data_IF_245690320454
#
_entry.id   IF_245690320454
#
_cell.length_a   1.000
_cell.length_b   1.000
_cell.length_c   1.000
_cell.angle_alpha   90.00
_cell.angle_beta   90.00
_cell.angle_gamma   90.00
#
_symmetry.space_group_name_H-M   'P 1'
#
loop_
_entity.id
_entity.type
_entity.pdbx_description
1 polymer ?
#
# COMPACT_ATOMS: atom_id res chain seq x y z
N UNK A 1 53.20 -15.09 39.78
CA UNK A 1 51.76 -15.10 39.49
C UNK A 1 51.17 -14.41 38.73
N UNK A 2 50.61 -15.30 37.58
CA UNK A 2 49.74 -14.71 36.65
C UNK A 2 49.03 -14.88 36.31
N UNK A 3 47.47 -14.67 37.21
CA UNK A 3 46.56 -15.74 36.46
C UNK A 3 45.79 -15.24 35.22
N UNK A 4 45.82 -16.41 34.12
CA UNK A 4 45.18 -16.38 32.97
C UNK A 4 43.54 -16.46 33.14
N UNK A 5 42.70 -15.87 33.33
CA UNK A 5 41.15 -15.91 33.06
C UNK A 5 41.08 -16.62 31.38
N UNK A 6 41.02 -17.56 31.58
CA UNK A 6 39.85 -18.25 30.25
C UNK A 6 38.67 -17.52 30.15
N UNK A 7 38.35 -17.11 28.93
CA UNK A 7 37.04 -16.12 28.63
C UNK A 7 36.74 -17.65 28.30
N UNK A 8 35.71 -18.70 28.90
CA UNK A 8 34.61 -19.74 27.88
C UNK A 8 33.29 -18.73 27.00
N UNK A 9 33.89 -18.46 25.98
CA UNK A 9 33.22 -17.89 24.92
C UNK A 9 31.30 -19.00 24.70
N UNK A 10 30.82 -18.54 25.55
CA UNK A 10 29.48 -19.21 25.02
C UNK A 10 29.46 -18.47 23.83
N UNK A 11 29.08 -20.16 23.12
CA UNK A 11 28.83 -20.40 21.69
C UNK A 11 27.20 -19.80 21.83
N UNK A 12 26.90 -19.41 21.24
CA UNK A 12 25.51 -18.59 20.85
C UNK A 12 25.15 -20.14 19.75
N UNK A 13 24.20 -21.09 20.02
CA UNK A 13 24.42 -22.02 18.68
C UNK A 13 23.81 -21.67 17.78
N UNK A 14 24.50 -21.66 16.56
CA UNK A 14 23.65 -21.34 15.08
C UNK A 14 22.35 -21.85 15.20
N UNK A 15 21.52 -21.12 15.45
CA UNK A 15 20.15 -21.68 14.94
C UNK A 15 19.84 -21.88 13.45
N UNK A 16 19.53 -23.18 13.37
CA UNK A 16 19.45 -23.46 11.77
C UNK A 16 18.71 -22.48 11.33
N UNK A 17 19.08 -21.51 10.55
CA UNK A 17 18.13 -20.50 9.77
C UNK A 17 17.59 -21.04 8.96
N UNK A 18 17.53 -22.30 8.67
CA UNK A 18 16.49 -22.93 7.07
C UNK A 18 15.16 -23.48 7.14
N UNK A 19 14.33 -23.44 6.22
CA UNK A 19 13.51 -23.91 6.12
C UNK A 19 13.58 -25.61 6.42
N UNK A 20 12.05 -25.93 6.95
CA UNK A 20 11.93 -27.42 7.66
C UNK A 20 10.69 -27.24 7.04
N UNK A 21 10.89 -28.96 7.38
CA UNK A 21 9.23 -30.02 6.95
C UNK A 21 9.03 -30.70 8.45
N UNK A 22 7.59 -30.66 9.14
CA UNK A 22 7.82 -31.18 9.89
C UNK A 22 5.64 -31.66 9.60
N UNK A 23 5.45 -32.87 9.29
CA UNK A 23 4.26 -33.82 8.72
C UNK A 23 3.81 -32.88 7.42
N UNK A 24 2.53 -32.19 7.92
CA UNK A 24 1.81 -31.29 6.93
C UNK A 24 2.20 -30.06 6.86
N UNK A 25 3.26 -29.23 7.99
CA UNK A 25 3.77 -28.22 7.97
C UNK A 25 5.12 -27.85 7.36
N UNK A 26 4.84 -26.51 6.77
CA UNK A 26 6.40 -25.50 6.41
C UNK A 26 6.66 -24.68 7.39
N UNK A 27 7.95 -25.04 8.35
CA UNK A 27 8.41 -24.13 9.22
C UNK A 27 9.55 -22.85 8.77
N UNK A 28 8.90 -22.03 8.47
CA UNK A 28 9.67 -21.01 8.07
C UNK A 28 10.68 -19.87 9.09
N UNK A 29 11.67 -19.47 9.19
CA UNK A 29 12.31 -18.64 10.25
C UNK A 29 12.12 -17.32 9.74
N UNK A 30 11.48 -16.66 11.04
CA UNK A 30 11.46 -14.92 11.02
C UNK A 30 11.57 -14.59 11.84
N UNK A 31 11.63 -12.89 11.75
CA UNK A 31 11.85 -11.80 13.01
C UNK A 31 10.77 -12.50 13.88
N UNK A 32 11.29 -12.51 15.44
CA UNK A 32 10.80 -13.29 16.23
C UNK A 32 10.16 -14.47 16.42
N UNK A 33 10.82 -14.98 15.66
CA UNK A 33 10.77 -16.87 16.08
C UNK A 33 10.20 -17.41 14.58
N UNK A 34 8.99 -18.06 14.29
CA UNK A 34 8.90 -19.31 13.17
C UNK A 34 7.99 -18.95 12.87
N UNK A 35 7.30 -18.80 11.45
CA UNK A 35 6.20 -18.83 11.12
C UNK A 35 5.44 -20.58 10.25
N UNK A 36 4.92 -21.06 11.18
CA UNK A 36 4.07 -22.51 10.57
C UNK A 36 3.23 -22.80 9.40
N UNK A 37 3.44 -22.69 8.33
CA UNK A 37 1.96 -22.86 7.39
C UNK A 37 1.75 -24.18 7.39
N UNK A 38 0.70 -24.80 7.27
CA UNK A 38 -0.23 -26.01 7.46
C UNK A 38 -0.34 -25.89 5.83
N UNK A 39 0.12 -27.02 5.29
CA UNK A 39 0.02 -26.94 3.59
C UNK A 39 -1.09 -27.50 3.65
N UNK A 40 -2.41 -28.27 3.99
CA UNK A 40 -3.33 -28.34 3.88
C UNK A 40 -4.38 -27.53 3.74
N UNK A 41 -4.52 -25.99 4.59
CA UNK A 41 -5.41 -25.45 4.73
C UNK A 41 -4.79 -23.37 4.26
N UNK A 42 -3.14 -23.27 4.25
CA UNK A 42 -2.85 -22.32 4.44
C UNK A 42 -3.16 -21.26 5.95
N UNK A 43 -3.42 -22.70 7.16
CA UNK A 43 -3.13 -21.82 8.68
C UNK A 43 -1.61 -21.97 8.43
N UNK A 44 -1.36 -20.02 9.01
CA UNK A 44 0.38 -19.64 9.49
C UNK A 44 -0.07 -19.53 10.91
N UNK A 45 0.46 -20.07 11.78
CA UNK A 45 0.95 -20.13 13.43
C UNK A 45 2.54 -19.24 13.47
N UNK A 46 2.20 -18.70 14.54
CA UNK A 46 3.36 -17.78 14.65
C UNK A 46 3.50 -17.39 16.14
N UNK A 47 4.33 -16.36 16.55
CA UNK A 47 3.98 -15.87 18.12
C UNK A 47 2.96 -15.22 18.45
N UNK A 48 2.13 -14.86 17.06
CA UNK A 48 0.92 -14.15 16.54
C UNK A 48 0.27 -14.99 16.02
N UNK A 49 -0.99 -14.87 15.77
CA UNK A 49 -2.01 -15.02 14.91
C UNK A 49 -1.66 -14.73 13.36
N UNK A 50 -0.81 -15.45 12.40
CA UNK A 50 -0.85 -14.67 10.83
C UNK A 50 -1.93 -15.01 10.30
N UNK A 51 -2.32 -16.30 9.97
CA UNK A 51 -3.96 -16.50 9.34
C UNK A 51 -3.78 -17.86 9.41
N UNK A 52 -5.92 -17.53 9.96
CA UNK A 52 -6.28 -18.79 9.93
C UNK A 52 -6.36 -19.66 8.87
N UNK A 53 -7.20 -20.46 8.78
CA UNK A 53 -7.47 -21.47 7.55
C UNK A 53 -7.90 -21.10 6.68
N UNK A 54 -7.12 -20.98 5.12
CA UNK A 54 -8.40 -20.26 3.60
C UNK A 54 -9.64 -20.53 4.05
N UNK A 55 -10.10 -19.74 3.31
CA UNK A 55 -11.58 -19.50 3.18
C UNK A 55 -12.03 -20.19 2.28
N UNK A 56 -11.34 -20.45 0.85
CA UNK A 56 -11.23 -21.66 -0.45
C UNK A 56 -11.32 -22.60 0.20
N UNK A 57 -11.55 -23.32 -0.32
CA UNK A 57 -11.40 -24.82 -0.31
C UNK A 57 -10.58 -25.42 -1.56
N UNK A 58 -9.02 -25.88 -0.77
CA UNK A 58 -8.00 -26.00 -1.58
C UNK A 58 -7.63 -27.68 -2.13
N UNK A 59 -8.55 -28.20 -2.21
CA UNK A 59 -8.61 -29.96 -2.42
C UNK A 59 -7.09 -30.31 -1.56
N UNK A 60 -7.00 -31.60 -2.27
CA UNK A 60 -5.49 -32.09 -1.48
C UNK A 60 -4.43 -30.95 -1.94
N UNK A 61 -3.23 -30.90 -1.07
CA UNK A 61 -2.25 -30.95 -1.28
C UNK A 61 -1.07 -31.95 -2.28
N UNK A 62 -0.25 -31.24 -3.10
CA UNK A 62 0.92 -32.13 -3.60
C UNK A 62 2.31 -32.49 -2.79
N UNK A 63 2.42 -32.70 -2.90
CA UNK A 63 4.15 -33.10 -2.14
C UNK A 63 4.83 -31.76 -1.70
N UNK A 64 5.53 -31.99 -0.88
CA UNK A 64 6.34 -30.49 -0.48
C UNK A 64 7.94 -31.10 -1.27
N UNK A 65 8.28 -30.00 -1.39
CA UNK A 65 9.68 -30.34 -1.87
C UNK A 65 10.58 -28.73 -1.31
N UNK A 66 11.73 -29.13 -0.42
CA UNK A 66 12.11 -27.79 -0.19
C UNK A 66 13.72 -28.02 -0.81
N UNK A 67 14.26 -26.56 -1.29
CA UNK A 67 15.69 -26.31 -1.60
C UNK A 67 15.47 -25.21 -0.84
N UNK A 68 16.85 -25.18 -1.10
CA UNK A 68 18.02 -24.40 -0.11
C UNK A 68 17.58 -23.37 0.91
N UNK A 69 16.73 -22.65 0.29
CA UNK A 69 15.97 -21.40 0.74
C UNK A 69 14.50 -21.11 0.62
N UNK A 70 13.90 -22.20 -0.27
CA UNK A 70 12.23 -21.97 -0.57
C UNK A 70 11.80 -23.71 -0.01
N UNK A 71 10.25 -23.22 0.21
CA UNK A 71 9.67 -24.93 0.31
C UNK A 71 8.61 -24.44 -0.97
N UNK A 72 8.27 -25.35 -1.62
CA UNK A 72 7.47 -25.43 -2.50
C UNK A 72 6.67 -26.65 -2.54
N UNK A 73 5.03 -26.27 -2.69
CA UNK A 73 4.24 -27.14 -2.78
C UNK A 73 2.98 -26.42 -3.99
N UNK A 74 1.89 -27.26 -4.23
CA UNK A 74 0.65 -27.02 -5.29
C UNK A 74 -0.28 -27.75 -4.79
N UNK A 75 -1.67 -27.00 -5.35
CA UNK A 75 -2.66 -27.42 -4.88
C UNK A 75 -3.53 -27.83 -6.56
N UNK A 76 -3.20 -29.33 -6.57
CA UNK A 76 -3.51 -29.43 -8.25
C UNK A 76 -4.64 -29.38 -8.62
N UNK A 77 -5.75 -29.57 -7.53
CA UNK A 77 -7.50 -29.48 -8.33
C UNK A 77 -7.94 -27.85 -8.18
N UNK A 78 -7.02 -27.15 -8.19
CA UNK A 78 -7.10 -25.83 -8.41
C UNK A 78 -5.90 -25.55 -9.68
N UNK A 79 -4.90 -25.86 -9.76
CA UNK A 79 -3.54 -25.27 -10.38
C UNK A 79 -3.22 -23.76 -10.07
N UNK A 80 -3.16 -24.23 -8.70
CA UNK A 80 -2.19 -23.19 -8.16
C UNK A 80 -0.91 -23.81 -7.26
N UNK A 81 0.14 -23.43 -7.87
CA UNK A 81 1.40 -23.64 -7.31
C UNK A 81 1.69 -22.42 -6.71
N UNK A 82 2.90 -22.51 -4.84
CA UNK A 82 2.65 -21.81 -3.89
C UNK A 82 3.92 -21.94 -3.66
N UNK A 83 4.63 -21.06 -3.24
CA UNK A 83 6.46 -21.24 -2.54
C UNK A 83 6.15 -20.34 -1.54
N UNK A 84 6.86 -21.14 -0.78
CA UNK A 84 7.21 -20.03 0.85
C UNK A 84 9.03 -19.82 1.15
N UNK A 85 8.81 -18.82 1.10
CA UNK A 85 10.34 -18.37 1.64
C UNK A 85 10.89 -17.64 2.90
N UNK A 86 11.71 -16.96 3.25
CA UNK A 86 12.09 -16.44 4.33
C UNK A 86 12.67 -15.07 3.74
N UNK A 87 12.05 -13.90 4.03
CA UNK A 87 12.70 -12.90 3.05
C UNK A 87 13.08 -11.31 4.25
N UNK A 88 14.27 -11.16 4.52
CA UNK A 88 14.32 -10.17 5.56
C UNK A 88 13.25 -9.85 7.01
N UNK A 89 13.23 -11.16 7.53
CA UNK A 89 12.61 -11.62 8.70
C UNK A 89 11.09 -11.48 8.47
N UNK A 90 10.34 -11.96 7.08
CA UNK A 90 9.57 -12.43 6.60
C UNK A 90 9.11 -13.30 6.44
N UNK A 91 7.89 -14.37 6.28
CA UNK A 91 7.36 -15.21 5.49
C UNK A 91 6.78 -14.45 4.19
N UNK A 92 7.38 -14.67 2.90
CA UNK A 92 6.78 -14.45 1.96
C UNK A 92 6.32 -15.73 1.19
N UNK A 93 4.75 -15.77 1.13
CA UNK A 93 4.20 -16.85 0.15
C UNK A 93 4.04 -16.23 -0.98
N UNK A 94 4.22 -16.66 -1.98
CA UNK A 94 3.95 -16.72 -3.75
C UNK A 94 3.48 -17.47 -4.30
N UNK A 95 2.39 -17.43 -4.91
CA UNK A 95 1.40 -18.02 -5.32
C UNK A 95 1.45 -17.52 -7.02
N UNK A 96 0.99 -18.74 -7.90
CA UNK A 96 0.75 -19.05 -9.03
C UNK A 96 -0.75 -19.41 -9.55
N UNK A 97 -1.45 -18.72 -10.04
CA UNK A 97 -2.94 -19.65 -10.46
C UNK A 97 -2.56 -19.87 -12.35
N UNK A 98 -2.82 -21.23 -12.92
CA UNK A 98 -2.85 -21.31 -14.00
C UNK A 98 -4.30 -21.22 -14.66
N UNK A 99 -4.87 -20.35 -14.22
CA UNK A 99 -6.62 -20.20 -14.74
C UNK A 99 -7.24 -19.47 -13.79
N UNK A 100 -8.45 -18.51 -14.28
CA UNK A 100 -9.48 -17.29 -13.66
C UNK A 100 -10.19 -18.44 -12.55
N UNK A 101 -9.82 -17.73 -11.51
CA UNK A 101 -10.01 -18.12 -9.93
C UNK A 101 -10.34 -17.15 -8.61
N UNK A 102 -10.58 -17.36 -8.35
CA UNK A 102 -10.30 -16.38 -6.47
C UNK A 102 -10.06 -17.43 -5.14
N UNK A 103 -9.12 -16.80 -4.60
CA UNK A 103 -8.70 -17.15 -3.22
C UNK A 103 -8.95 -16.38 -2.31
N UNK A 104 -9.33 -16.70 -1.08
CA UNK A 104 -9.82 -16.44 -0.19
C UNK A 104 -9.07 -16.22 1.23
N UNK A 105 -7.61 -15.82 1.02
CA UNK A 105 -6.34 -15.93 2.03
C UNK A 105 -5.62 -14.59 1.90
N UNK A 106 -4.84 -13.78 3.23
CA UNK A 106 -5.15 -14.80 4.97
C UNK A 106 -6.24 -14.38 4.77
N UNK A 107 -6.40 -15.10 6.16
CA UNK A 107 -8.07 -15.12 7.03
C UNK A 107 -7.73 -14.66 8.31
N UNK A 108 -7.91 -13.15 9.26
CA UNK A 108 -6.88 -13.13 10.39
C UNK A 108 -8.19 -12.22 10.84
N UNK A 109 -7.67 -11.91 12.53
CA UNK A 109 -8.41 -11.19 13.65
C UNK A 109 -9.04 -11.33 14.39
N UNK A 110 -9.01 -12.80 14.50
CA UNK A 110 -10.16 -13.28 16.11
C UNK A 110 -9.01 -13.19 17.38
N UNK A 111 -7.40 -13.20 17.17
CA UNK A 111 -6.85 -13.09 18.53
C UNK A 111 -6.94 -11.61 18.92
N UNK A 112 -7.39 -10.39 17.31
CA UNK A 112 -6.93 -9.03 17.86
C UNK A 112 -7.40 -8.44 18.18
N UNK A 113 -6.82 -6.70 18.68
CA UNK A 113 -7.55 -5.76 19.69
C UNK A 113 -7.68 -4.66 18.60
N UNK A 114 -7.13 -4.56 17.73
CA UNK A 114 -7.34 -3.62 16.81
C UNK A 114 -6.65 -3.94 15.46
N UNK A 115 -7.94 -3.52 14.22
CA UNK A 115 -6.86 -3.81 12.52
C UNK A 115 -6.56 -2.08 12.58
N UNK A 116 -5.44 -2.33 11.51
CA UNK A 116 -4.95 -1.28 11.24
C UNK A 116 -5.05 -1.38 9.18
N UNK A 117 -5.74 0.12 8.93
CA UNK A 117 -5.94 -0.30 7.87
C UNK A 117 -5.44 1.38 6.64
N UNK A 118 -4.68 1.27 5.76
CA UNK A 118 -4.66 2.83 5.27
C UNK A 118 -5.75 3.58 4.77
N UNK A 119 -6.43 3.23 4.89
CA UNK A 119 -7.60 4.04 4.30
C UNK A 119 -7.16 5.37 4.61
N UNK A 120 -7.54 6.39 3.28
CA UNK A 120 -7.19 7.95 4.26
C UNK A 120 -5.19 8.17 4.36
N UNK A 121 -5.43 8.52 5.95
CA UNK A 121 -4.37 8.77 6.04
C UNK A 121 -4.07 8.02 7.31
N UNK A 122 -5.01 6.75 7.38
CA UNK A 122 -4.74 5.55 7.86
C UNK A 122 -5.58 5.83 9.61
N UNK A 123 -5.98 3.90 9.70
CA UNK A 123 -7.19 3.95 10.78
C UNK A 123 -6.68 2.96 11.54
N UNK A 124 -6.63 2.92 12.91
CA UNK A 124 -6.49 1.88 14.49
C UNK A 124 -7.66 1.69 14.77
N UNK A 125 -8.56 0.36 14.45
CA UNK A 125 -10.40 0.48 14.68
C UNK A 125 -10.00 -0.88 15.23
N UNK A 126 -10.83 -0.75 17.02
CA UNK A 126 -10.89 -1.53 17.46
C UNK A 126 -12.09 -2.73 16.96
N UNK A 127 -11.52 -4.10 16.84
CA UNK A 127 -11.92 -5.00 15.83
C UNK A 127 -13.69 -4.71 16.59
N UNK A 128 -14.23 -4.77 18.30
CA UNK A 128 -15.37 -5.01 18.72
C UNK A 128 -16.29 -3.48 18.59
N UNK A 129 -15.39 -2.63 18.10
CA UNK A 129 -16.12 -1.88 18.24
C UNK A 129 -17.88 -1.72 17.27
N UNK A 130 -18.93 -1.30 17.39
CA UNK A 130 -20.40 -1.57 17.34
C UNK A 130 -20.75 -0.99 15.78
N UNK A 131 -19.53 0.43 15.27
CA UNK A 131 -20.24 0.78 14.75
C UNK A 131 -19.66 -0.13 13.15
N UNK A 132 -17.72 -0.27 13.60
CA UNK A 132 -17.42 -0.70 12.52
C UNK A 132 -17.71 -2.49 12.38
N UNK A 133 -18.67 -3.32 12.74
CA UNK A 133 -19.46 -4.19 12.59
C UNK A 133 -20.49 -4.00 11.87
N UNK A 134 -20.69 -3.36 11.66
CA UNK A 134 -22.52 -2.84 11.29
C UNK A 134 -22.38 -3.56 10.12
N UNK A 135 -23.67 -3.98 9.50
CA UNK A 135 -23.07 -4.19 7.72
C UNK A 135 -23.52 -3.14 6.89
N UNK A 136 -24.41 -2.10 7.64
CA UNK A 136 -25.60 -1.03 6.76
C UNK A 136 -24.32 0.04 6.71
N UNK A 137 -23.55 0.13 7.63
CA UNK A 137 -22.77 1.36 7.90
C UNK A 137 -21.29 1.67 8.21
N UNK A 138 -20.74 0.12 8.72
CA UNK A 138 -19.33 0.11 9.18
C UNK A 138 -18.22 -1.02 8.02
N UNK A 139 -17.65 -1.77 8.05
CA UNK A 139 -16.62 -2.14 7.30
C UNK A 139 -17.24 -3.96 6.93
N UNK A 140 -18.33 -4.24 7.62
CA UNK A 140 -18.56 -5.73 7.20
C UNK A 140 -19.79 -5.27 5.63
N UNK A 141 -19.31 -6.38 5.51
CA UNK A 141 -20.15 -6.76 4.11
C UNK A 141 -19.59 -7.53 2.86
N UNK A 142 -20.06 -6.81 1.71
CA UNK A 142 -19.66 -7.82 0.40
C UNK A 142 -18.85 -7.33 -0.58
N UNK A 143 -18.50 -5.72 -0.16
CA UNK A 143 -17.61 -4.72 -1.11
C UNK A 143 -16.35 -5.38 -0.89
N UNK A 144 -15.90 -4.92 0.49
CA UNK A 144 -14.88 -4.91 1.05
C UNK A 144 -14.46 -3.89 0.64
N UNK A 145 -12.78 -3.36 1.01
CA UNK A 145 -11.69 -2.58 0.68
C UNK A 145 -10.62 -3.45 -0.73
N UNK A 146 -10.98 -2.75 -1.82
CA UNK A 146 -9.98 -3.02 -2.72
C UNK A 146 -8.44 -2.30 -2.70
N UNK A 147 -7.43 -3.16 -2.25
CA UNK A 147 -5.95 -2.85 -2.01
C UNK A 147 -5.38 -1.57 -2.76
N UNK A 148 -6.04 -1.08 -3.87
CA UNK A 148 -5.65 -0.41 -5.14
C UNK A 148 -6.31 0.91 -4.82
N UNK A 149 -6.95 1.10 -4.10
CA UNK A 149 -7.98 2.60 -3.10
C UNK A 149 -7.08 2.17 -1.97
N UNK A 150 -6.44 1.94 -1.47
CA UNK A 150 -6.00 2.25 0.23
C UNK A 150 -4.52 3.08 -0.56
N UNK A 151 -4.46 4.02 0.53
CA UNK A 151 -3.26 4.98 0.41
C UNK A 151 -2.26 4.03 0.28
N UNK A 152 -1.64 3.10 0.72
CA UNK A 152 -0.64 1.84 1.08
C UNK A 152 -0.93 0.54 0.85
N UNK A 153 -0.18 -0.57 0.22
CA UNK A 153 -0.53 -1.67 -0.08
C UNK A 153 -0.18 -2.76 0.95
N UNK A 154 -0.75 -2.63 2.27
CA UNK A 154 -0.58 -3.30 3.26
C UNK A 154 -1.77 -3.35 4.44
N UNK A 155 -1.98 -4.22 5.24
CA UNK A 155 -2.74 -3.84 6.57
C UNK A 155 -1.87 -4.77 7.63
N UNK A 156 -2.34 -4.72 8.72
CA UNK A 156 -2.35 -5.18 10.05
C UNK A 156 -3.23 -5.30 11.15
N UNK A 157 -2.84 -6.12 12.00
CA UNK A 157 -3.45 -5.95 13.35
C UNK A 157 -2.37 -5.95 14.96
N UNK A 158 -3.19 -5.72 15.60
CA UNK A 158 -2.58 -5.58 17.03
C UNK A 158 -3.29 -6.22 17.62
N UNK A 159 -2.34 -7.02 18.90
CA UNK A 159 -2.80 -8.36 19.47
C UNK A 159 -1.63 -8.73 20.73
N UNK A 160 -2.43 -6.90 21.71
CA UNK A 160 -1.42 -6.86 22.93
C UNK A 160 -0.32 -6.66 22.57
N UNK A 161 1.09 -7.35 23.26
CA UNK A 161 2.15 -6.59 23.00
C UNK A 161 3.06 -7.34 21.77
N UNK A 162 2.20 -8.22 20.46
CA UNK A 162 2.76 -8.17 19.49
C UNK A 162 1.46 -7.69 18.63
N UNK A 163 2.14 -7.81 17.14
CA UNK A 163 0.88 -7.87 16.04
C UNK A 163 1.12 -8.54 14.75
N UNK A 164 0.72 -8.20 13.66
CA UNK A 164 0.42 -8.76 12.76
C UNK A 164 0.94 -7.97 11.15
N UNK A 165 1.50 -8.11 10.64
CA UNK A 165 1.58 -7.38 9.11
C UNK A 165 1.52 -8.14 7.70
N UNK A 166 1.12 -7.15 6.47
CA UNK A 166 0.25 -7.68 5.67
C UNK A 166 0.45 -7.20 4.91
N UNK A 167 2.27 -7.11 3.78
CA UNK A 167 2.12 -6.49 2.72
C UNK A 167 1.97 -7.23 1.22
N UNK A 168 1.24 -6.85 0.20
CA UNK A 168 0.76 -7.04 -1.04
C UNK A 168 2.05 -6.20 -2.18
N UNK A 169 2.98 -6.63 -2.40
CA UNK A 169 3.50 -5.83 -3.58
C UNK A 169 3.35 -5.11 -4.80
N UNK A 170 1.92 -5.84 -5.05
CA UNK A 170 0.82 -5.27 -6.18
C UNK A 170 -0.30 -5.53 -5.29
N UNK A 171 -1.25 -4.66 -5.55
CA UNK A 171 -2.60 -3.60 -5.06
C UNK A 171 -3.67 -4.46 -6.05
N UNK A 172 -3.20 -4.49 -7.25
CA UNK A 172 -4.73 -5.09 -8.32
C UNK A 172 -4.47 -6.73 -8.26
N UNK A 173 -6.24 -6.60 -7.95
CA UNK A 173 -6.72 -8.36 -8.32
C UNK A 173 -7.19 -8.45 -6.54
N UNK A 174 -7.07 -7.65 -5.66
CA UNK A 174 -6.99 -7.89 -4.05
C UNK A 174 -7.84 -7.18 -3.52
N UNK A 175 -8.91 -7.54 -2.82
CA UNK A 175 -9.73 -7.16 -1.95
C UNK A 175 -9.55 -7.31 -0.67
N UNK A 176 -9.80 -6.45 0.68
CA UNK A 176 -9.91 -7.30 1.72
C UNK A 176 -11.07 -6.86 2.14
N UNK A 177 -12.32 -7.67 2.01
CA UNK A 177 -13.42 -8.29 2.87
C UNK A 177 -13.20 -8.59 4.67
N UNK A 178 -14.46 -7.99 5.29
CA UNK A 178 -14.86 -8.25 6.31
C UNK A 178 -16.01 -8.49 7.12
N UNK A 179 -16.05 -9.44 7.88
CA UNK A 179 -17.00 -10.25 8.57
C UNK A 179 -17.12 -9.91 10.28
N UNK A 180 -18.25 -9.77 10.73
CA UNK A 180 -18.28 -9.96 12.10
C UNK A 180 -18.52 -11.15 12.78
N UNK A 181 -17.02 -11.70 13.50
CA UNK A 181 -17.70 -12.98 14.39
C UNK A 181 -17.88 -12.51 15.94
N UNK A 182 -19.05 -13.03 16.50
CA UNK A 182 -19.37 -12.65 17.73
C UNK A 182 -18.59 -11.16 18.47
N UNK A 183 -19.25 -10.37 17.11
CA UNK A 183 -19.33 -9.06 17.20
C UNK A 183 -17.89 -8.24 17.30
N UNK A 184 -16.97 -8.97 16.08
CA UNK A 184 -15.52 -9.18 16.11
C UNK A 184 -15.03 -9.11 14.93
N UNK A 185 -14.61 -8.02 14.32
CA UNK A 185 -14.32 -7.67 12.89
C UNK A 185 -13.40 -9.48 12.64
N UNK A 186 -13.28 -9.98 11.42
CA UNK A 186 -13.17 -10.82 11.35
C UNK A 186 -12.14 -10.54 9.55
N UNK A 187 -10.74 -10.08 8.95
CA UNK A 187 -10.39 -9.73 7.71
C UNK A 187 -10.07 -10.89 7.19
N UNK A 188 -10.57 -11.38 5.90
CA UNK A 188 -10.16 -12.25 4.74
C UNK A 188 -9.83 -11.56 3.63
N UNK A 189 -8.43 -11.24 2.96
CA UNK A 189 -7.91 -11.13 1.67
C UNK A 189 -8.57 -12.34 1.00
N UNK A 190 -9.03 -11.38 -0.44
CA UNK A 190 -9.33 -12.10 -1.53
C UNK A 190 -8.88 -11.92 -2.65
N UNK A 191 -8.14 -12.94 -3.55
CA UNK A 191 -7.01 -12.43 -4.09
C UNK A 191 -7.82 -12.71 -5.85
N UNK A 192 -8.05 -12.25 -6.94
CA UNK A 192 -8.85 -12.72 -8.25
C UNK A 192 -7.39 -13.02 -9.26
N UNK A 193 -7.21 -14.20 -9.79
CA UNK A 193 -6.48 -14.71 -10.51
C UNK A 193 -7.09 -14.60 -11.94
N UNK A 194 -6.30 -13.75 -12.64
CA UNK A 194 -7.03 -13.62 -14.01
C UNK A 194 -6.05 -12.76 -15.16
N UNK A 195 -5.76 -13.58 -15.96
CA UNK A 195 -5.04 -13.43 -17.49
C UNK A 195 -5.30 -12.29 -17.95
N UNK A 196 -6.47 -11.97 -18.17
CA UNK A 196 -7.05 -10.53 -19.11
C UNK A 196 -6.66 -9.79 -18.13
N UNK A 197 -6.48 -9.38 -16.46
CA UNK A 197 -6.40 -8.42 -15.82
C UNK A 197 -4.96 -8.77 -15.90
N UNK A 198 -4.18 -9.77 -15.83
CA UNK A 198 -2.51 -9.94 -15.44
C UNK A 198 -2.43 -10.09 -14.25
N UNK A 199 -3.65 -10.51 -13.05
CA UNK A 199 -3.30 -10.80 -11.99
C UNK A 199 -3.30 -12.45 -11.76
N UNK A 200 -2.08 -13.01 -12.50
CA UNK A 200 -2.45 -14.28 -12.40
C UNK A 200 -1.31 -14.50 -11.47
N UNK A 201 -0.81 -14.12 -10.49
CA UNK A 201 0.30 -14.37 -9.31
C UNK A 201 -0.18 -12.96 -7.88
N UNK A 202 -0.18 -14.25 -6.75
CA UNK A 202 -0.60 -13.44 -5.89
C UNK A 202 0.98 -13.21 -4.51
N UNK A 203 1.33 -12.58 -4.17
CA UNK A 203 2.60 -12.69 -2.97
C UNK A 203 1.76 -11.35 -1.70
N UNK A 204 2.06 -12.51 -0.61
CA UNK A 204 1.77 -11.97 0.75
C UNK A 204 3.19 -12.33 1.63
N UNK A 205 3.69 -11.00 1.92
CA UNK A 205 4.33 -11.25 2.78
C UNK A 205 3.86 -10.66 4.20
N UNK A 206 4.22 -11.67 4.98
CA UNK A 206 3.56 -11.51 6.55
C UNK A 206 5.05 -11.27 7.81
N UNK A 207 4.43 -10.82 8.23
CA UNK A 207 5.94 -10.46 9.39
C UNK A 207 5.11 -10.01 10.54
N UNK A 208 5.64 -10.92 11.96
CA UNK A 208 5.27 -10.46 13.11
C UNK A 208 6.18 -8.90 13.78
N UNK A 209 4.90 -8.11 14.21
CA UNK A 209 4.73 -6.82 14.83
C UNK A 209 4.92 -6.27 16.29
N UNK A 210 5.60 -5.11 16.82
CA UNK A 210 5.39 -5.02 17.90
C UNK A 210 3.56 -4.57 17.93
N UNK A 211 3.06 -4.26 19.10
CA UNK A 211 1.45 -3.96 19.24
C UNK A 211 0.69 -2.76 18.78
N UNK A 212 1.84 -1.87 18.30
CA UNK A 212 1.91 -0.19 18.18
C UNK A 212 0.67 -0.46 16.87
N UNK A 213 -0.09 0.92 17.14
CA UNK A 213 -1.33 0.93 15.80
C UNK A 213 -0.78 1.31 15.02
N UNK A 214 0.93 1.40 14.86
CA UNK A 214 1.43 2.04 13.42
C UNK A 214 2.36 0.77 13.21
N UNK A 215 2.64 -0.44 13.44
CA UNK A 215 3.51 -1.58 13.47
C UNK A 215 3.45 -1.63 11.58
N UNK A 216 2.45 -1.97 11.09
CA UNK A 216 2.66 -2.49 9.73
C UNK A 216 3.23 -1.16 8.75
N UNK A 217 2.66 -0.27 9.32
CA UNK A 217 3.52 1.05 8.55
C UNK A 217 4.68 1.36 8.91
N UNK A 218 5.48 0.60 9.58
CA UNK A 218 6.90 0.38 10.22
C UNK A 218 7.23 -0.63 9.09
N UNK A 219 6.68 -1.56 9.33
CA UNK A 219 7.06 -2.56 8.55
C UNK A 219 7.33 -2.29 7.01
N UNK A 220 6.47 -1.41 6.74
CA UNK A 220 6.34 -1.50 5.01
C UNK A 220 6.72 -0.50 4.75
N UNK A 221 7.49 0.92 5.71
CA UNK A 221 8.54 1.49 5.72
C UNK A 221 9.68 0.73 5.29
N UNK A 222 10.58 0.16 6.09
CA UNK A 222 11.36 -1.12 6.20
C UNK A 222 11.77 -1.63 5.01
N UNK A 223 10.36 -2.31 4.70
CA UNK A 223 10.78 -2.78 3.13
C UNK A 223 10.65 -1.24 1.63
N UNK A 224 10.18 -0.43 2.13
CA UNK A 224 10.64 0.28 0.93
C UNK A 224 12.15 1.03 0.88
N UNK A 225 12.75 1.14 2.47
CA UNK A 225 14.00 1.34 3.03
C UNK A 225 15.25 0.06 1.90
N UNK A 226 14.84 -1.28 2.71
CA UNK A 226 15.41 -2.07 1.65
C UNK A 226 15.48 -1.78 -0.22
N UNK A 227 14.34 -1.51 -0.70
CA UNK A 227 14.42 -1.69 -2.46
C UNK A 227 14.48 -0.53 -2.68
N UNK A 228 16.10 0.15 -1.93
CA UNK A 228 16.38 1.47 -3.03
C UNK A 228 15.99 2.26 -2.13
N UNK A 229 15.23 2.56 -1.28
CA UNK A 229 14.99 4.02 -0.26
C UNK A 229 13.75 4.84 -0.40
N UNK A 230 13.11 5.71 0.02
CA UNK A 230 12.46 6.85 0.42
C UNK A 230 12.99 8.18 -0.33
N UNK A 231 12.86 8.42 -1.50
CA UNK A 231 13.06 10.03 -1.89
C UNK A 231 12.82 11.14 -1.13
N UNK A 232 13.39 11.91 -0.28
CA UNK A 232 13.55 12.57 1.40
C UNK A 232 13.01 13.95 0.67
N UNK A 233 12.17 14.92 1.69
CA UNK A 233 11.92 15.89 1.30
C UNK A 233 13.22 16.68 0.99
N UNK A 234 14.73 16.38 1.87
CA UNK A 234 15.70 16.89 2.06
C UNK A 234 16.57 16.66 0.21
N UNK A 235 16.08 15.62 0.10
CA UNK A 235 16.73 15.14 -1.56
C UNK A 235 16.22 16.17 -2.49
N UNK A 236 14.62 16.03 -2.11
CA UNK A 236 14.15 16.82 -3.50
C UNK A 236 14.33 18.22 -3.45
N UNK A 237 14.44 19.11 -1.90
CA UNK A 237 15.04 20.42 -1.39
C UNK A 237 16.56 20.65 -2.42
N UNK A 238 17.79 19.94 -2.32
CA UNK A 238 18.72 19.46 -3.03
C UNK A 238 18.75 19.40 -4.03
N UNK A 239 17.88 18.79 -4.95
CA UNK A 239 17.64 18.92 -6.52
C UNK A 239 16.55 20.69 -6.63
N UNK A 240 15.89 20.59 -6.07
CA UNK A 240 15.21 21.81 -6.47
C UNK A 240 15.13 22.96 -5.24
N UNK A 241 16.06 23.79 -4.98
CA UNK A 241 15.84 24.37 -3.70
C UNK A 241 14.29 25.31 -3.63
N UNK A 242 13.87 25.54 -4.45
CA UNK A 242 12.21 26.19 -4.26
C UNK A 242 11.28 25.42 -4.14
N UNK A 243 11.97 24.00 -3.21
CA UNK A 243 10.53 23.23 -3.18
C UNK A 243 11.01 23.69 -1.31
N UNK A 244 12.01 24.04 -0.88
CA UNK A 244 11.84 24.59 0.41
C UNK A 244 10.95 25.38 0.68
N UNK A 245 10.75 26.47 0.02
CA UNK A 245 9.13 27.36 -0.19
C UNK A 245 8.04 26.74 0.71
N UNK A 246 7.58 25.44 0.30
CA UNK A 246 6.43 24.53 0.22
C UNK A 246 6.60 24.20 2.30
N UNK A 247 8.17 24.45 2.86
CA UNK A 247 8.03 24.21 4.13
C UNK A 247 7.30 25.44 5.34
N UNK A 248 5.96 25.39 5.75
CA UNK A 248 5.56 26.54 6.55
C UNK A 248 4.57 27.47 5.60
N UNK A 249 4.83 26.57 4.26
CA UNK A 249 3.63 27.74 3.31
C UNK A 249 2.08 27.13 3.82
N UNK A 250 0.78 28.24 3.74
CA UNK A 250 -0.41 28.39 3.76
C UNK A 250 -0.66 27.70 2.30
N UNK A 251 -1.47 27.19 2.38
CA UNK A 251 -2.08 26.55 0.78
C UNK A 251 -3.37 27.16 0.75
N UNK A 252 -3.77 27.70 -0.23
CA UNK A 252 -4.61 28.52 -0.49
C UNK A 252 -5.08 28.16 -2.44
N UNK A 253 -5.99 28.15 -2.96
CA UNK A 253 -7.07 28.30 -4.16
C UNK A 253 -7.20 29.64 -4.42
N UNK A 254 -6.83 29.89 -5.59
CA UNK A 254 -7.14 31.17 -5.43
C UNK A 254 -8.89 31.46 -6.89
N UNK A 255 -9.85 32.42 -6.72
CA UNK A 255 -10.93 32.12 -7.64
C UNK A 255 -10.67 34.15 -7.75
N UNK A 256 -11.10 34.09 -9.42
CA UNK A 256 -11.90 35.69 -9.35
C UNK A 256 -10.61 36.67 -9.18
N UNK A 257 -10.96 37.85 -8.51
CA UNK A 257 -9.71 38.74 -8.51
C UNK A 257 -8.51 38.63 -7.75
N UNK A 258 -8.67 37.40 -6.96
CA UNK A 258 -7.51 36.56 -6.18
C UNK A 258 -6.49 36.41 -6.81
N UNK A 259 -6.92 36.39 -8.47
CA UNK A 259 -5.57 36.05 -9.63
C UNK A 259 -4.88 37.08 -9.37
N UNK A 260 -4.95 38.52 -9.19
CA UNK A 260 -4.49 39.76 -9.63
C UNK A 260 -3.35 40.08 -8.90
N UNK A 261 -2.28 40.90 -9.74
CA UNK A 261 -1.31 41.38 -8.78
C UNK A 261 -1.30 42.26 -7.59
N UNK A 262 -3.20 42.93 -7.24
CA UNK A 262 -3.11 43.82 -6.07
C UNK A 262 -3.28 42.81 -4.96
N UNK A 263 -4.38 41.52 -5.63
CA UNK A 263 -4.13 40.38 -4.28
C UNK A 263 -3.32 40.02 -3.76
N UNK A 264 -2.44 39.71 -4.47
CA UNK A 264 -0.45 39.70 -4.00
C UNK A 264 -0.06 40.26 -3.27
N UNK A 265 0.30 41.77 -3.51
CA UNK A 265 0.82 42.51 -2.73
C UNK A 265 -0.27 42.71 -1.12
N UNK A 266 -1.46 42.36 -1.02
CA UNK A 266 -2.22 42.38 -0.51
C UNK A 266 -2.07 41.15 0.32
N UNK A 267 -1.55 40.30 -0.18
CA UNK A 267 -1.17 39.48 0.88
C UNK A 267 0.31 39.18 1.53
N UNK A 268 0.94 39.75 0.67
CA UNK A 268 2.46 40.35 1.01
C UNK A 268 1.84 41.38 2.49
N UNK A 269 1.73 42.34 1.97
CA UNK A 269 1.23 43.68 2.96
C UNK A 269 0.05 42.93 4.15
N UNK A 270 -0.52 41.93 4.33
CA UNK A 270 -0.95 41.13 5.48
C UNK A 270 0.32 40.15 6.19
N UNK A 271 1.83 40.68 5.51
CA UNK A 271 2.64 39.45 6.35
C UNK A 271 2.35 38.36 6.40
N UNK A 272 2.07 37.62 4.87
CA UNK A 272 2.07 36.48 4.39
C UNK A 272 3.47 36.26 3.74
N UNK A 273 4.39 35.54 4.05
CA UNK A 273 5.53 35.37 3.44
C UNK A 273 5.78 34.25 2.99
N UNK A 274 4.87 32.90 2.74
CA UNK A 274 5.13 31.84 2.73
C UNK A 274 3.95 31.46 2.44
N UNK A 275 3.41 30.76 0.76
CA UNK A 275 2.36 30.66 0.42
C UNK A 275 2.92 29.56 -1.50
N UNK A 276 1.43 28.66 -1.28
CA UNK A 276 1.12 27.57 -2.64
C UNK A 276 -0.03 28.39 -2.89
N UNK A 277 -0.13 28.77 -3.94
CA UNK A 277 -1.23 29.03 -4.47
C UNK A 277 -1.74 28.65 -5.66
N UNK A 278 -2.85 27.62 -5.77
CA UNK A 278 -3.26 27.18 -6.93
C UNK A 278 -4.62 28.04 -7.57
N UNK A 279 -4.79 27.57 -8.52
CA UNK A 279 -5.80 28.20 -9.93
C UNK A 279 -6.31 27.79 -10.88
N UNK A 280 -7.53 27.47 -11.72
CA UNK A 280 -7.67 26.85 -12.25
C UNK A 280 -7.01 27.43 -13.64
N UNK A 281 -6.70 26.13 -14.88
CA UNK A 281 -6.07 26.55 -15.86
C UNK A 281 -7.06 26.84 -16.99
N UNK A 282 -8.07 27.76 -16.38
CA UNK A 282 -9.05 27.93 -17.23
C UNK A 282 -8.94 28.74 -18.20
N UNK A 283 -10.02 29.85 -18.78
CA UNK A 283 -9.52 31.53 -19.59
C UNK A 283 -8.98 32.47 -18.87
N UNK A 284 -9.38 32.14 -18.10
CA UNK A 284 -8.90 33.72 -17.05
C UNK A 284 -7.47 32.87 -15.95
N UNK A 285 -6.50 32.46 -16.69
CA UNK A 285 -4.83 32.74 -15.87
C UNK A 285 -4.49 33.34 -15.03
N UNK A 286 -3.58 33.39 -14.22
CA UNK A 286 -2.93 34.49 -13.51
C UNK A 286 -2.34 35.04 -14.86
N UNK A 287 -2.00 36.51 -14.59
CA UNK A 287 -1.41 37.26 -15.92
C UNK A 287 0.18 37.51 -15.35
N UNK A 288 1.21 37.64 -16.60
CA UNK A 288 2.61 37.62 -16.13
C UNK A 288 2.56 38.23 -14.94
N UNK A 289 2.23 39.37 -14.93
CA UNK A 289 2.59 40.66 -13.68
C UNK A 289 2.23 39.92 -12.22
N UNK A 290 0.88 39.51 -12.28
CA UNK A 290 0.33 38.37 -11.23
C UNK A 290 1.34 37.77 -10.44
N UNK A 291 1.87 36.46 -11.46
CA UNK A 291 2.87 35.85 -11.47
C UNK A 291 4.46 36.41 -10.82
N UNK A 292 4.98 37.13 -11.12
CA UNK A 292 6.01 38.07 -11.50
C UNK A 292 5.80 38.47 -9.38
N UNK A 293 4.51 39.25 -9.44
CA UNK A 293 4.31 39.76 -7.99
C UNK A 293 4.27 39.07 -7.04
N UNK A 294 3.62 37.58 -7.06
CA UNK A 294 3.41 36.53 -6.23
C UNK A 294 5.41 35.78 -5.87
N UNK A 295 5.73 35.63 -7.05
CA UNK A 295 7.33 35.12 -6.92
C UNK A 295 7.94 36.06 -5.86
N UNK A 296 8.09 37.59 -6.25
CA UNK A 296 9.01 38.51 -5.69
C UNK A 296 8.55 38.36 -3.81
N UNK A 297 7.05 38.68 -3.72
CA UNK A 297 6.59 37.90 -1.96
C UNK A 297 6.71 36.35 -2.09
N UNK A 298 7.84 35.89 -2.82
CA UNK A 298 8.29 34.75 -2.03
C UNK A 298 7.39 33.48 -2.23
N UNK A 299 5.92 33.65 -3.25
CA UNK A 299 5.38 32.42 -2.92
C UNK A 299 5.20 31.39 -4.37
N UNK A 300 4.69 30.52 -3.56
CA UNK A 300 4.42 29.66 -4.88
C UNK A 300 3.50 29.34 -6.00
N UNK A 301 3.08 29.54 -7.14
CA UNK A 301 1.78 29.57 -7.69
C UNK A 301 2.23 28.35 -9.05
N UNK A 302 0.93 28.08 -9.10
CA UNK A 302 1.10 26.79 -9.94
C UNK A 302 -0.74 26.85 -10.43
N UNK A 303 -1.06 26.39 -11.85
CA UNK A 303 -2.35 26.46 -12.47
C UNK A 303 -3.10 24.69 -12.08
N UNK A 304 -4.44 24.42 -11.91
CA UNK A 304 -4.55 23.40 -11.65
C UNK A 304 -4.98 22.64 -13.19
N UNK A 305 -4.57 21.31 -13.16
CA UNK A 305 -4.28 20.29 -14.62
C UNK A 305 -4.90 19.51 -14.02
N UNK A 306 -5.16 18.74 -15.31
CA UNK A 306 -5.60 16.82 -15.10
C UNK A 306 -5.94 16.12 -16.18
N UNK A 307 -5.53 15.35 -16.11
CA UNK A 307 -4.74 13.68 -17.78
C UNK A 307 -5.95 12.56 -16.93
N UNK A 308 -6.59 12.86 -16.24
CA UNK A 308 -7.20 11.89 -15.83
C UNK A 308 -9.20 11.75 -15.92
N UNK A 309 -8.95 12.73 -16.61
CA UNK A 309 -10.72 13.41 -16.55
C UNK A 309 -10.78 13.46 -17.90
N UNK A 310 -11.42 12.78 -18.59
CA UNK A 310 -11.73 12.56 -20.36
C UNK A 310 -13.28 12.62 -20.30
N UNK A 311 -13.68 14.10 -20.72
CA UNK A 311 -14.73 13.82 -20.89
C UNK A 311 -15.76 14.03 -22.44
N UNK A 312 -16.74 13.82 -23.10
CA UNK A 312 -17.04 13.93 -24.27
C UNK A 312 -17.32 15.29 -24.55
N UNK A 313 -16.41 15.66 -25.48
CA UNK A 313 -16.16 17.26 -25.86
C UNK A 313 -17.09 17.71 -26.31
N UNK A 314 -18.41 17.25 -27.30
CA UNK A 314 -19.67 17.55 -27.78
C UNK A 314 -20.83 17.89 -26.36
N UNK A 315 -20.26 17.40 -24.91
CA UNK A 315 -20.83 17.63 -23.89
C UNK A 315 -21.09 19.20 -22.77
N UNK A 316 -21.93 19.10 -21.82
CA UNK A 316 -21.45 20.16 -20.93
C UNK A 316 -19.94 19.32 -20.17
N UNK A 317 -19.08 19.83 -19.95
CA UNK A 317 -17.90 19.41 -18.96
C UNK A 317 -17.72 20.48 -17.53
N UNK A 318 -17.17 19.27 -16.52
CA UNK A 318 -17.36 19.76 -15.32
C UNK A 318 -16.22 21.33 -15.27
N UNK A 319 -15.07 20.86 -16.31
CA UNK A 319 -13.59 21.99 -16.51
C UNK A 319 -13.72 21.68 -17.38
N UNK A 320 -13.35 23.18 -18.32
CA UNK A 320 -12.34 23.36 -19.67
C UNK A 320 -10.87 21.99 -19.75
N UNK A 321 -10.29 21.85 -18.51
CA UNK A 321 -9.04 20.93 -19.01
C UNK A 321 -9.55 19.21 -18.86
N UNK A 322 -11.33 19.15 -18.95
CA UNK A 322 -11.88 17.97 -19.47
C UNK A 322 -12.39 17.51 -20.28
N UNK A 323 -11.95 19.04 -21.43
CA UNK A 323 -12.19 18.41 -22.75
C UNK A 323 -11.13 18.24 -23.81
N UNK A 324 -11.38 16.47 -24.25
CA UNK A 324 -10.43 16.17 -24.97
C UNK A 324 -10.12 16.23 -26.35
N UNK A 325 -8.85 16.72 -26.99
CA UNK A 325 -9.29 16.59 -28.35
C UNK A 325 -9.75 15.41 -29.03
N UNK A 326 -10.34 15.94 -30.17
CA UNK A 326 -10.94 14.79 -31.11
C UNK A 326 -9.96 13.72 -31.98
N UNK A 327 -10.38 12.69 -31.80
CA UNK A 327 -10.18 11.53 -32.08
C UNK A 327 -9.72 10.25 -30.38
N UNK A 328 -9.42 11.53 -29.60
CA UNK A 328 -9.36 10.83 -28.72
C UNK A 328 -9.94 10.16 -27.21
N UNK A 329 -10.85 10.65 -27.42
CA UNK A 329 -12.57 10.09 -26.82
C UNK A 329 -13.74 9.72 -28.15
N UNK A 330 -14.02 8.58 -27.89
CA UNK A 330 -13.90 7.64 -26.39
C UNK A 330 -12.94 6.44 -27.14
N UNK A 331 -12.43 6.70 -28.34
CA UNK A 331 -11.38 5.48 -28.91
C UNK A 331 -10.09 5.09 -27.93
N UNK A 332 -9.36 6.37 -27.36
CA UNK A 332 -8.01 5.78 -26.18
C UNK A 332 -8.76 5.40 -24.94
N UNK A 333 -9.72 6.13 -24.34
CA UNK A 333 -10.17 5.72 -23.04
C UNK A 333 -10.26 4.14 -22.79
N UNK A 334 -10.44 3.33 -23.27
CA UNK A 334 -10.56 2.10 -23.22
C UNK A 334 -9.59 0.95 -23.64
N UNK A 335 -8.61 1.20 -23.88
CA UNK A 335 -7.43 0.25 -23.83
C UNK A 335 -6.16 0.63 -22.79
N UNK A 336 -6.30 -0.35 -21.68
CA UNK A 336 -5.42 -0.46 -20.95
C UNK A 336 -4.10 -1.06 -20.56
N UNK A 337 -3.80 -1.05 -22.52
CA UNK A 337 -2.36 -1.27 -23.08
C UNK A 337 -1.74 -0.31 -23.62
N UNK A 338 -1.77 0.92 -23.36
CA UNK A 338 -1.04 2.23 -23.28
C UNK A 338 -0.23 3.00 -22.32
N UNK A 339 -1.23 2.94 -21.17
CA UNK A 339 -1.12 3.74 -20.45
C UNK A 339 0.35 4.11 -19.85
N UNK A 340 1.19 3.14 -20.00
CA UNK A 340 3.08 3.10 -19.39
C UNK A 340 3.30 4.20 -20.31
N UNK A 341 3.26 4.58 -21.47
CA UNK A 341 3.42 5.55 -22.69
C UNK A 341 3.53 7.14 -21.97
N UNK A 342 2.31 7.73 -21.33
CA UNK A 342 2.39 8.90 -20.88
C UNK A 342 2.91 9.23 -19.57
N UNK A 343 3.12 8.69 -18.78
CA UNK A 343 3.85 9.11 -17.76
C UNK A 343 5.06 9.57 -17.81
N UNK A 344 5.66 9.02 -18.92
CA UNK A 344 7.42 9.70 -19.44
C UNK A 344 7.00 11.25 -20.15
N UNK A 345 6.04 11.34 -20.64
CA UNK A 345 5.82 12.59 -21.33
C UNK A 345 5.37 13.75 -20.58
N UNK A 346 4.85 13.41 -19.47
CA UNK A 346 3.99 14.50 -17.89
C UNK A 346 5.42 15.15 -17.56
N UNK A 347 5.98 14.25 -17.35
CA UNK A 347 7.59 15.01 -16.70
C UNK A 347 8.06 16.11 -17.69
N UNK A 348 8.37 15.76 -18.77
CA UNK A 348 8.90 16.46 -19.43
C UNK A 348 8.54 18.01 -20.04
N UNK A 349 7.53 18.42 -19.17
CA UNK A 349 6.49 19.59 -19.58
C UNK A 349 6.61 20.82 -18.34
N UNK A 350 7.32 20.52 -17.17
CA UNK A 350 7.18 21.02 -16.02
C UNK A 350 8.52 21.80 -16.31
N UNK A 351 9.04 22.66 -16.79
CA UNK A 351 10.43 23.73 -16.29
C UNK A 351 10.08 24.64 -16.54
#
# INVERSE_FOLDING_TARGET
MALALAATGCSAGQSDSSIRVDGSSVIVPIDGGEARVDVNDLTVRGPVELSAAAATDLGTPGEISVDADRAHWSYPERGLDVTATARDGRLVVDMTGRGDQELAWPVTGAGARDLQLPRGEGLSIPVDDAFWNDPDTGLVGEEGERLQDLTMPFWGYSAGALGASYLVPTDIGTTLGFSSVDGRLRGTSVHEFSEARGTGTYTVALSVTDGSPVAAAKDYRALLLQQGGLRTLKQKIAENPDTAKLVGAFHAYLWGDGRTPESMRRLEELGLSRMWLGYDSDEQPMSREAVETATAAGYLVGPYDTFGNAQDPAGEVDNPSSRWPDGVWPGTASSTRTASGWADLAAGAVI
#
